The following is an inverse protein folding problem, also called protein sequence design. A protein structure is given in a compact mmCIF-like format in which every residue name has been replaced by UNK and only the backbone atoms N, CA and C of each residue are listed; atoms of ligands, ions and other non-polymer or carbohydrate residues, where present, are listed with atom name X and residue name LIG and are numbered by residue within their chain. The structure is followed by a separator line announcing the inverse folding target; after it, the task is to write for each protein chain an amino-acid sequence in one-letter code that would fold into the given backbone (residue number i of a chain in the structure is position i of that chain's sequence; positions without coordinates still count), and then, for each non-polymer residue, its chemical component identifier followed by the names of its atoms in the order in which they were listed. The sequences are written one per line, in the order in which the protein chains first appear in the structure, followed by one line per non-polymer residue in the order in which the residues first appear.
data_IF_944585269684
#
_entry.id   IF_944585269684
#
_cell.length_a   1.000
_cell.length_b   1.000
_cell.length_c   1.000
_cell.angle_alpha   90.00
_cell.angle_beta   90.00
_cell.angle_gamma   90.00
#
_symmetry.space_group_name_H-M   'P 1'
#
loop_
_entity.id
_entity.type
_entity.pdbx_description
1 polymer ?
#
# COMPACT_ATOMS: atom_id res chain seq x y z
N UNK A 1 -16.66 0.11 -26.58
CA UNK A 1 -15.76 -0.29 -25.25
C UNK A 1 -15.00 0.93 -24.66
N UNK A 2 -14.76 2.20 -25.67
CA UNK A 2 -14.13 3.23 -25.36
C UNK A 2 -15.35 3.97 -24.10
N UNK A 3 -16.46 4.06 -24.44
CA UNK A 3 -17.90 4.50 -23.85
C UNK A 3 -17.34 4.14 -22.21
N UNK A 4 -17.30 2.80 -22.04
CA UNK A 4 -17.53 1.93 -21.10
C UNK A 4 -16.28 2.51 -20.24
N UNK A 5 -14.99 3.16 -20.81
CA UNK A 5 -14.05 3.01 -20.23
C UNK A 5 -14.06 4.37 -19.31
N UNK A 6 -14.31 5.76 -19.95
CA UNK A 6 -14.27 6.90 -19.87
C UNK A 6 -15.37 6.87 -18.77
N UNK A 7 -16.27 5.87 -18.23
CA UNK A 7 -17.54 6.31 -17.29
C UNK A 7 -16.46 5.59 -15.94
N UNK A 8 -15.69 4.74 -15.99
CA UNK A 8 -14.93 4.27 -15.05
C UNK A 8 -13.80 4.93 -14.59
N UNK A 9 -13.20 5.89 -15.48
CA UNK A 9 -12.36 7.40 -15.22
C UNK A 9 -13.08 8.03 -14.04
N UNK A 10 -14.32 8.39 -14.75
CA UNK A 10 -15.66 9.36 -13.77
C UNK A 10 -15.70 9.24 -12.77
N UNK A 11 -16.18 8.18 -12.80
CA UNK A 11 -16.66 7.48 -11.52
C UNK A 11 -15.22 7.02 -10.74
N UNK A 12 -14.08 6.85 -11.02
CA UNK A 12 -13.02 7.00 -10.09
C UNK A 12 -12.54 8.21 -9.68
N UNK A 13 -12.47 9.20 -10.36
CA UNK A 13 -12.43 11.03 -10.35
C UNK A 13 -13.47 10.96 -9.12
N UNK A 14 -15.22 10.89 -9.30
CA UNK A 14 -16.18 11.23 -8.53
C UNK A 14 -15.66 10.28 -6.87
N UNK A 15 -14.89 9.63 -7.22
CA UNK A 15 -14.67 8.77 -6.11
C UNK A 15 -13.79 9.30 -4.76
N UNK A 16 -12.88 9.69 -5.48
CA UNK A 16 -11.69 10.92 -4.97
C UNK A 16 -12.35 11.97 -4.56
N UNK A 17 -13.07 12.58 -5.45
CA UNK A 17 -13.75 13.92 -4.81
C UNK A 17 -14.46 13.50 -3.58
N UNK A 18 -15.32 12.64 -3.60
CA UNK A 18 -15.82 12.33 -2.37
C UNK A 18 -15.45 11.92 -1.34
N UNK A 19 -14.18 11.07 -1.44
CA UNK A 19 -13.44 10.97 0.08
C UNK A 19 -12.65 12.01 0.66
N UNK A 20 -12.95 12.83 -0.34
CA UNK A 20 -11.89 14.10 0.26
C UNK A 20 -12.93 15.48 0.89
N UNK A 21 -14.26 15.23 0.51
CA UNK A 21 -15.62 16.03 0.80
C UNK A 21 -15.61 15.83 2.23
N UNK A 22 -15.91 16.91 3.23
CA UNK A 22 -15.80 16.13 4.27
C UNK A 22 -17.98 16.20 4.74
N UNK A 23 -18.41 16.96 3.37
CA UNK A 23 -20.01 16.60 3.92
C UNK A 23 -20.43 14.75 3.09
N UNK A 24 -19.43 13.96 2.63
CA UNK A 24 -19.25 12.54 2.63
C UNK A 24 -19.87 11.72 3.94
N UNK A 25 -19.64 12.44 5.11
CA UNK A 25 -19.28 12.14 6.41
C UNK A 25 -19.76 12.82 7.31
N UNK A 26 -21.31 12.77 6.56
CA UNK A 26 -22.40 13.28 7.93
C UNK A 26 -23.07 12.20 8.24
N UNK A 27 -23.81 12.26 9.70
CA UNK A 27 -24.38 11.36 10.49
C UNK A 27 -23.90 9.87 10.47
N UNK A 28 -24.54 9.23 9.93
CA UNK A 28 -24.65 7.36 9.61
C UNK A 28 -22.96 6.98 9.00
N UNK A 29 -22.95 7.89 8.01
CA UNK A 29 -21.70 7.58 7.11
C UNK A 29 -20.17 7.53 7.85
N UNK A 30 -20.48 8.72 8.69
CA UNK A 30 -19.50 8.82 9.80
C UNK A 30 -18.92 7.69 10.41
N UNK A 31 -19.94 7.06 11.05
CA UNK A 31 -20.04 5.36 11.92
C UNK A 31 -19.37 4.89 11.11
N UNK A 32 -20.02 4.55 10.12
CA UNK A 32 -19.93 3.45 8.80
C UNK A 32 -18.15 3.64 8.70
N UNK A 33 -17.91 5.11 8.54
CA UNK A 33 -16.68 4.97 8.07
C UNK A 33 -15.45 4.58 9.16
N UNK A 34 -15.48 5.07 10.57
CA UNK A 34 -14.92 4.81 11.49
C UNK A 34 -15.24 3.17 11.99
N UNK A 35 -16.11 2.44 11.68
CA UNK A 35 -16.28 0.83 11.59
C UNK A 35 -15.41 0.73 10.45
N UNK A 36 -15.18 1.18 9.54
CA UNK A 36 -14.70 0.78 7.93
C UNK A 36 -13.39 0.86 8.48
N UNK A 37 -12.79 1.97 8.95
CA UNK A 37 -11.54 2.22 9.31
C UNK A 37 -10.50 0.75 10.27
N UNK A 38 -11.51 0.71 11.46
CA UNK A 38 -11.14 -0.25 12.04
C UNK A 38 -11.19 -1.98 11.58
N UNK A 39 -12.12 -2.13 10.80
CA UNK A 39 -12.26 -3.67 10.18
C UNK A 39 -10.72 -3.82 8.72
N UNK A 40 -11.30 -2.28 8.20
CA UNK A 40 -9.61 -2.75 6.97
C UNK A 40 -8.68 -2.90 7.88
N UNK A 41 -8.11 -2.29 9.11
CA UNK A 41 -6.58 -2.20 9.45
C UNK A 41 -6.60 -3.12 10.68
N UNK A 42 -7.20 -3.64 11.48
CA UNK A 42 -7.10 -4.36 12.91
C UNK A 42 -6.66 -5.49 12.16
N UNK A 43 -7.48 -6.34 11.46
CA UNK A 43 -7.72 -7.40 11.11
C UNK A 43 -6.44 -8.02 10.36
N UNK A 44 -5.78 -6.84 9.36
CA UNK A 44 -4.78 -7.52 8.30
C UNK A 44 -3.17 -7.11 9.26
N UNK A 45 -3.36 -5.97 10.24
CA UNK A 45 -2.30 -5.88 10.83
C UNK A 45 -1.21 -7.10 10.88
N UNK A 46 -1.83 -7.91 11.94
CA UNK A 46 -0.81 -9.06 12.31
C UNK A 46 -0.46 -10.36 11.64
N UNK A 47 -1.55 -10.21 10.45
CA UNK A 47 -1.11 -11.20 9.17
C UNK A 47 -0.01 -10.23 8.25
N UNK A 48 0.19 -9.21 8.07
CA UNK A 48 0.77 -8.27 7.69
C UNK A 48 1.75 -8.04 7.60
N UNK A 49 2.06 -8.14 9.21
CA UNK A 49 3.81 -7.89 9.90
C UNK A 49 4.21 -8.88 10.08
N UNK A 50 3.61 -10.11 10.39
CA UNK A 50 4.37 -11.43 10.21
C UNK A 50 4.86 -11.64 8.79
N UNK A 51 4.45 -11.27 7.71
CA UNK A 51 4.89 -11.49 6.30
C UNK A 51 5.52 -10.50 6.06
N UNK A 52 5.79 -9.53 6.29
CA UNK A 52 7.04 -8.49 6.04
C UNK A 52 8.20 -8.60 6.98
N UNK A 53 7.55 -9.12 8.33
CA UNK A 53 9.15 -9.41 8.97
C UNK A 53 9.60 -10.76 8.28
N UNK A 54 9.03 -11.67 8.02
CA UNK A 54 9.42 -13.10 7.32
C UNK A 54 10.44 -12.19 6.06
N UNK A 55 9.65 -11.92 4.87
CA UNK A 55 10.55 -11.27 4.12
C UNK A 55 11.43 -10.34 4.39
N UNK A 56 11.32 -9.64 5.94
CA UNK A 56 12.50 -8.28 5.58
C UNK A 56 13.46 -9.71 6.37
N UNK A 57 14.07 -10.63 7.32
CA UNK A 57 14.83 -11.33 8.08
C UNK A 57 15.43 -11.97 6.62
N UNK A 58 14.69 -12.23 5.44
CA UNK A 58 14.69 -13.55 4.57
C UNK A 58 15.99 -12.89 3.65
N UNK A 59 15.46 -11.18 3.70
CA UNK A 59 16.06 -10.49 1.98
C UNK A 59 17.46 -10.09 2.92
N UNK A 60 16.99 -9.68 3.99
CA UNK A 60 18.67 -9.29 5.42
C UNK A 60 19.45 -10.36 5.34
N UNK A 61 18.99 -11.38 5.38
CA UNK A 61 20.02 -12.58 5.97
C UNK A 61 20.58 -12.80 4.63
N UNK A 62 19.66 -12.91 3.16
CA UNK A 62 20.50 -13.32 2.11
C UNK A 62 21.72 -12.23 1.56
N UNK A 63 21.05 -10.57 1.66
CA UNK A 63 21.68 -9.59 1.30
C UNK A 63 23.23 -9.84 2.24
N UNK A 64 23.07 -9.88 3.65
CA UNK A 64 24.15 -9.78 4.46
C UNK A 64 25.07 -11.17 4.19
N UNK A 65 25.23 -12.54 3.92
CA UNK A 65 25.40 -13.06 3.54
C UNK A 65 26.33 -12.90 2.26
N UNK A 66 25.45 -12.80 1.39
CA UNK A 66 25.74 -12.29 -0.08
C UNK A 66 27.48 -11.06 -0.01
N UNK A 67 26.67 -10.02 0.90
CA UNK A 67 27.86 -9.58 1.15
C UNK A 67 29.29 -9.04 2.05
N UNK A 68 28.80 -10.20 2.54
CA UNK A 68 30.21 -10.84 3.60
C UNK A 68 31.17 -11.49 2.54
N UNK A 69 30.77 -11.77 1.68
CA UNK A 69 31.57 -12.38 0.78
C UNK A 69 32.33 -11.33 -0.36
N UNK A 70 32.06 -10.40 -0.79
CA UNK A 70 32.13 -9.79 -1.40
C UNK A 70 33.07 -8.11 -0.99
N UNK A 71 33.17 -8.27 0.33
CA UNK A 71 33.69 -7.27 1.67
C UNK A 71 33.10 -6.21 1.47
N UNK A 72 32.00 -6.02 0.96
CA UNK A 72 30.94 -4.04 0.42
C UNK A 72 29.59 -4.34 1.17
N UNK A 73 29.60 -4.83 2.96
CA UNK A 73 28.78 -4.98 3.91
C UNK A 73 27.50 -3.83 3.89
N UNK A 74 28.55 -2.70 3.76
CA UNK A 74 28.09 -1.38 3.93
C UNK A 74 26.78 -1.34 2.83
N UNK A 75 27.88 -1.39 1.59
CA UNK A 75 26.80 -0.85 0.16
C UNK A 75 25.56 -1.84 0.32
N UNK A 76 25.19 -2.98 0.81
CA UNK A 76 24.96 -4.19 0.72
C UNK A 76 23.50 -3.56 1.47
N UNK A 77 23.54 -2.93 2.53
CA UNK A 77 22.36 -2.55 3.61
C UNK A 77 21.61 -1.36 2.81
N UNK A 78 22.62 -0.40 2.22
CA UNK A 78 22.05 0.66 1.37
C UNK A 78 21.33 0.26 0.19
N UNK A 79 21.82 -0.61 -0.50
CA UNK A 79 20.82 -1.03 -1.72
C UNK A 79 19.80 -1.89 -0.91
N UNK A 80 19.75 -2.95 -0.01
CA UNK A 80 19.15 -3.54 0.88
C UNK A 80 17.51 -2.69 0.87
N UNK A 81 17.91 -2.34 2.27
CA UNK A 81 17.06 -0.76 2.25
C UNK A 81 15.75 0.21 1.38
N UNK A 82 16.77 0.41 0.62
CA UNK A 82 15.91 0.92 -0.71
C UNK A 82 15.20 -0.15 -1.33
N UNK A 83 15.40 -0.89 -2.05
CA UNK A 83 14.62 -2.39 -2.40
C UNK A 83 13.51 -2.66 -1.52
N UNK A 84 14.18 -2.72 -0.56
CA UNK A 84 12.90 -3.42 0.67
C UNK A 84 11.72 -2.69 0.91
N UNK A 85 12.38 -1.33 1.53
CA UNK A 85 11.40 -0.23 2.13
C UNK A 85 11.02 0.48 1.21
N UNK A 86 11.31 0.68 -0.24
CA UNK A 86 11.23 2.15 -0.63
C UNK A 86 10.95 1.48 -2.07
N UNK A 87 10.84 -0.01 -2.43
CA UNK A 87 10.19 -0.37 -3.82
C UNK A 87 8.77 -1.61 -3.16
N UNK A 88 9.61 -2.83 -2.56
CA UNK A 88 8.60 -3.92 -2.20
C UNK A 88 7.09 -3.76 -0.84
N UNK A 89 7.82 -3.02 0.39
CA UNK A 89 6.67 -2.73 0.90
C UNK A 89 5.74 -1.84 0.19
N UNK A 90 5.79 -1.13 0.04
CA UNK A 90 4.65 -0.11 -0.50
C UNK A 90 3.65 -1.28 -1.20
N UNK A 91 4.45 -1.98 -2.49
CA UNK A 91 3.38 -2.58 -3.57
C UNK A 91 2.89 -4.04 -2.31
N UNK A 92 3.87 -4.65 -1.37
CA UNK A 92 3.22 -5.63 -0.81
C UNK A 92 1.49 -4.81 0.42
N UNK A 93 2.10 -3.75 0.76
CA UNK A 93 0.67 -3.45 1.40
C UNK A 93 -0.18 -3.51 0.66
N UNK A 94 -0.44 -2.50 -0.30
CA UNK A 94 -1.35 -2.61 -1.02
C UNK A 94 -2.06 -3.69 -1.81
N UNK A 95 -1.07 -4.47 -2.30
CA UNK A 95 -1.53 -5.92 -2.72
C UNK A 95 -2.44 -6.61 -1.92
N UNK A 96 -1.96 -6.80 -0.22
CA UNK A 96 -2.85 -7.17 0.95
C UNK A 96 -4.08 -6.64 1.62
N UNK A 97 -4.07 -5.12 1.10
CA UNK A 97 -5.58 -4.51 1.34
C UNK A 97 -5.78 -4.95 0.24
N UNK A 98 -5.95 -4.94 -0.73
CA UNK A 98 -6.40 -5.14 -2.13
C UNK A 98 -7.35 -6.94 -2.47
N UNK A 99 -6.48 -7.75 -1.18
CA UNK A 99 -6.60 -9.65 -1.56
C UNK A 99 -7.86 -9.65 -0.49
N UNK A 100 -7.29 -8.92 0.80
CA UNK A 100 -8.04 -8.97 2.24
C UNK A 100 -8.80 -8.39 2.17
N UNK A 101 -9.38 -7.25 1.81
CA UNK A 101 -10.45 -6.55 2.25
C UNK A 101 -10.94 -5.64 0.87
N UNK A 102 -10.01 -4.94 0.31
CA UNK A 102 -11.37 -4.48 -0.74
C UNK A 102 -11.51 -4.85 -2.03
N UNK A 103 -11.36 -6.04 -2.65
CA UNK A 103 -11.75 -7.05 -3.13
C UNK A 103 -13.21 -7.79 -2.46
N UNK A 104 -13.05 -8.03 -1.21
CA UNK A 104 -13.94 -8.90 -0.67
C UNK A 104 -15.37 -8.12 -0.50
N UNK A 105 -14.83 -6.75 0.39
CA UNK A 105 -16.01 -5.53 0.42
C UNK A 105 -16.41 -5.23 -0.75
N UNK A 106 -15.78 -4.94 -1.73
CA UNK A 106 -16.81 -4.74 -3.34
C UNK A 106 -17.82 -5.60 -3.92
N UNK A 107 -16.61 -6.82 -3.50
CA UNK A 107 -17.53 -8.14 -3.93
C UNK A 107 -18.80 -8.23 -2.84
N UNK A 108 -18.95 -8.06 -1.89
CA UNK A 108 -20.17 -8.44 -0.72
C UNK A 108 -21.53 -7.42 -0.98
N UNK A 109 -20.74 -5.92 -1.51
CA UNK A 109 -21.46 -4.85 -1.97
C UNK A 109 -22.10 -5.16 -3.23
N UNK A 110 -21.55 -5.86 -4.38
CA UNK A 110 -21.68 -5.90 -5.55
C UNK A 110 -22.92 -7.16 -5.52
N UNK A 111 -23.55 -7.58 -5.01
CA UNK A 111 -24.11 -8.66 -4.88
C UNK A 111 -25.55 -8.18 -3.79
N UNK A 112 -25.83 -7.14 -3.48
CA UNK A 112 -26.66 -6.52 -2.26
C UNK A 112 -27.01 -5.02 -3.43
N UNK A 113 -28.47 -4.77 -3.72
CA UNK A 113 -28.80 -3.79 -4.54
C UNK A 113 -27.77 -2.66 -5.29
N UNK A 114 -28.35 -1.80 -5.79
CA UNK A 114 -27.71 -0.85 -6.65
C UNK A 114 -27.12 0.37 -5.07
N UNK A 115 -25.96 0.14 -4.96
CA UNK A 115 -24.80 0.95 -4.34
C UNK A 115 -24.93 2.69 -5.19
N UNK A 116 -25.26 3.51 -4.29
CA UNK A 116 -24.39 4.96 -4.78
C UNK A 116 -22.89 5.31 -5.01
N UNK A 117 -22.70 5.98 -5.13
CA UNK A 117 -20.68 6.21 -4.92
C UNK A 117 -21.02 7.14 -3.60
N UNK A 118 -21.58 7.37 -2.97
CA UNK A 118 -21.35 7.46 -1.45
C UNK A 118 -21.50 7.19 -0.99
N UNK A 119 -22.32 5.56 -0.81
CA UNK A 119 -22.11 4.40 0.02
C UNK A 119 -20.50 3.71 0.16
N UNK A 120 -20.33 3.90 -0.84
CA UNK A 120 -19.04 3.10 -1.05
C UNK A 120 -17.87 3.95 -0.50
N UNK A 121 -18.00 5.50 0.09
CA UNK A 121 -16.92 6.06 0.53
C UNK A 121 -16.43 5.47 1.49
N UNK A 122 -17.21 5.43 2.75
CA UNK A 122 -16.40 4.72 3.80
C UNK A 122 -15.18 4.12 4.12
N UNK A 123 -15.67 2.93 2.66
CA UNK A 123 -14.92 1.40 2.89
C UNK A 123 -13.85 2.18 1.64
N UNK A 124 -13.92 3.14 0.63
CA UNK A 124 -12.79 3.22 0.00
C UNK A 124 -11.68 4.04 0.93
N UNK A 125 -12.48 4.99 1.63
CA UNK A 125 -11.25 6.16 2.42
C UNK A 125 -10.51 5.01 3.50
N UNK A 126 -11.57 3.62 3.84
CA UNK A 126 -10.64 2.36 5.13
C UNK A 126 -9.64 1.88 4.16
N UNK A 127 -10.11 1.58 3.03
CA UNK A 127 -8.85 1.12 1.99
C UNK A 127 -7.79 1.98 1.76
N UNK A 128 -7.29 3.10 1.49
CA UNK A 128 -6.45 4.55 2.09
C UNK A 128 -5.96 4.37 2.89
N UNK A 129 -6.34 4.82 3.98
CA UNK A 129 -5.96 4.96 5.11
C UNK A 129 -5.23 2.96 6.22
N UNK A 130 -5.75 1.81 5.31
CA UNK A 130 -5.22 0.80 5.66
C UNK A 130 -3.76 0.23 4.91
N UNK A 131 -3.90 0.79 3.24
CA UNK A 131 -2.71 0.40 3.15
C UNK A 131 -1.81 1.47 3.47
N UNK A 132 -1.83 2.78 3.84
CA UNK A 132 -0.65 3.41 4.74
C UNK A 132 -0.22 3.05 5.78
N UNK A 133 -1.16 2.84 6.96
CA UNK A 133 -0.94 2.45 7.99
C UNK A 133 -0.01 1.21 7.87
N UNK A 134 -0.42 0.52 7.09
CA UNK A 134 0.67 -0.94 6.78
C UNK A 134 1.76 -0.84 6.24
N UNK A 135 1.93 0.01 5.11
CA UNK A 135 3.21 0.63 4.46
C UNK A 135 3.90 0.80 5.53
N UNK A 136 3.69 2.13 6.21
CA UNK A 136 4.21 2.66 7.49
C UNK A 136 5.01 1.65 8.44
N UNK A 137 3.75 0.93 8.70
CA UNK A 137 4.12 -0.05 9.74
C UNK A 137 5.19 -1.42 9.36
N UNK A 138 5.01 -1.48 8.22
CA UNK A 138 6.05 -2.35 7.48
C UNK A 138 7.28 -1.87 7.41
N UNK A 139 7.50 -1.15 7.04
CA UNK A 139 8.37 -0.26 6.62
C UNK A 139 9.56 0.31 7.96
N UNK A 140 8.82 0.60 9.22
CA UNK A 140 8.88 0.54 10.40
C UNK A 140 9.81 -0.73 11.00
N UNK A 141 9.47 -1.57 11.17
CA UNK A 141 9.08 -3.40 11.24
C UNK A 141 10.77 -3.67 10.60
N UNK A 142 10.37 -3.62 9.23
CA UNK A 142 11.56 -3.81 8.57
C UNK A 142 12.91 -2.87 9.01
N UNK A 143 12.86 -1.71 9.36
CA UNK A 143 14.12 -0.96 9.71
C UNK A 143 14.28 -1.69 11.16
N UNK A 144 13.30 -1.84 12.12
CA UNK A 144 13.76 -2.46 12.99
C UNK A 144 15.02 -3.94 13.07
N UNK A 145 14.82 -4.53 11.91
CA UNK A 145 14.72 -6.06 11.95
C UNK A 145 16.29 -6.21 10.98
N UNK A 146 16.18 -4.64 10.03
CA UNK A 146 17.78 -4.68 9.30
C UNK A 146 19.05 -4.03 10.75
N UNK A 147 17.85 -3.08 11.72
CA UNK A 147 18.94 -2.76 12.66
C UNK A 147 19.72 -3.88 13.57
N UNK A 148 18.76 -5.05 14.07
CA UNK A 148 18.80 -5.88 14.49
C UNK A 148 19.96 -6.99 13.91
N UNK A 149 19.58 -7.07 13.20
CA UNK A 149 20.58 -8.07 12.06
C UNK A 149 21.79 -7.29 11.84
N UNK A 150 21.88 -6.18 12.10
CA UNK A 150 23.17 -5.45 11.26
C UNK A 150 24.61 -5.09 13.22
N UNK A 151 23.60 -4.81 13.66
CA UNK A 151 24.26 -4.08 15.07
C UNK A 151 23.78 -5.00 16.68
N UNK A 152 22.42 -5.79 16.51
CA UNK A 152 22.13 -6.85 17.40
C UNK A 152 21.46 -6.18 18.28
N UNK A 153 21.40 -6.11 19.70
CA UNK A 153 20.75 -5.77 20.36
C UNK A 153 21.66 -3.98 21.50
N UNK A 154 22.74 -4.21 20.22
CA UNK A 154 23.55 -2.91 20.80
C UNK A 154 22.51 -1.52 20.44
N UNK A 155 22.94 -0.85 21.71
CA UNK A 155 22.89 0.77 21.39
C UNK A 155 23.75 1.44 20.65
N UNK A 156 24.65 0.96 20.56
CA UNK A 156 25.90 1.81 19.90
C UNK A 156 25.75 2.07 18.48
N UNK A 157 25.14 1.83 18.29
CA UNK A 157 24.73 1.04 16.52
C UNK A 157 23.63 2.33 16.10
N UNK A 158 22.79 3.49 17.22
CA UNK A 158 21.96 3.72 16.77
C UNK A 158 21.94 5.26 15.90
N UNK A 159 22.97 5.32 16.17
CA UNK A 159 23.68 6.60 15.60
C UNK A 159 24.14 6.86 14.44
N UNK A 160 24.95 5.53 14.32
CA UNK A 160 25.42 5.34 12.53
C UNK A 160 24.16 4.75 11.83
N UNK A 161 23.11 4.05 12.77
CA UNK A 161 21.96 3.62 11.74
C UNK A 161 21.01 4.71 11.13
N UNK A 162 20.74 5.94 12.01
CA UNK A 162 20.09 6.74 11.87
C UNK A 162 21.00 7.79 10.42
N UNK A 163 21.95 7.97 10.46
CA UNK A 163 22.71 8.68 9.80
C UNK A 163 22.47 7.56 8.32
N UNK A 164 22.58 6.48 7.88
CA UNK A 164 22.30 5.89 7.21
C UNK A 164 20.90 5.99 6.54
N UNK A 165 20.20 6.14 7.25
CA UNK A 165 18.68 5.91 7.33
C UNK A 165 18.37 7.72 6.77
N UNK A 166 18.75 8.93 7.49
CA UNK A 166 19.01 9.89 6.56
C UNK A 166 19.32 10.22 5.40
N UNK A 167 20.37 9.58 4.94
CA UNK A 167 21.19 9.32 3.69
C UNK A 167 20.29 8.48 2.62
N UNK A 168 19.79 7.72 3.27
CA UNK A 168 19.05 6.53 2.28
C UNK A 168 17.39 7.42 1.95
N UNK A 169 17.04 7.79 2.83
CA UNK A 169 15.41 9.24 2.80
C UNK A 169 15.83 10.36 2.72
N UNK A 170 16.48 10.49 1.27
CA UNK A 170 16.30 11.89 0.85
C UNK A 170 15.33 12.74 1.06
N UNK A 171 14.97 13.80 0.83
CA UNK A 171 13.47 14.41 0.65
C UNK A 171 12.89 14.36 -0.81
N UNK A 172 14.13 13.98 -1.48
CA UNK A 172 12.96 13.65 -3.28
C UNK A 172 12.80 12.18 -2.99
N UNK A 173 13.37 11.37 -2.43
CA UNK A 173 13.06 10.07 -2.09
C UNK A 173 11.62 9.85 -1.00
N UNK A 174 11.37 10.55 -0.59
CA UNK A 174 10.56 11.00 0.49
C UNK A 174 8.87 11.18 -0.15
N UNK A 175 9.31 12.23 -1.02
CA UNK A 175 8.11 12.74 -1.77
C UNK A 175 7.65 11.61 -2.72
N UNK A 176 8.73 10.90 -3.47
CA UNK A 176 8.31 9.57 -4.54
C UNK A 176 7.96 8.77 -3.82
N UNK A 177 7.97 8.54 -3.00
CA UNK A 177 7.78 7.36 -1.79
C UNK A 177 6.24 7.28 -1.42
N UNK A 178 5.91 9.09 -0.77
CA UNK A 178 4.91 9.31 -0.20
C UNK A 178 4.22 9.32 -1.51
N UNK A 179 3.96 9.80 -2.78
CA UNK A 179 3.41 9.98 -3.94
C UNK A 179 2.73 8.07 -4.43
N UNK A 180 3.52 7.47 -4.67
CA UNK A 180 3.37 6.04 -5.11
C UNK A 180 2.77 5.41 -4.63
N UNK A 181 2.65 5.35 -2.73
CA UNK A 181 2.10 4.76 -1.65
C UNK A 181 0.86 5.47 -1.77
N UNK A 182 0.68 6.80 -1.92
CA UNK A 182 -0.83 7.64 -2.07
C UNK A 182 -1.68 7.07 -2.93
N UNK A 183 -0.67 6.73 -4.47
CA UNK A 183 -1.46 6.68 -5.69
C UNK A 183 -1.73 4.84 -5.53
N UNK A 184 -0.80 4.03 -4.92
CA UNK A 184 -1.29 2.53 -4.87
C UNK A 184 -2.56 2.73 -3.72
N UNK A 185 -2.39 3.36 -2.92
CA UNK A 185 -3.95 2.99 -1.38
C UNK A 185 -4.89 3.78 -2.60
N UNK A 186 -5.19 5.16 -3.32
CA UNK A 186 -6.42 5.48 -4.41
C UNK A 186 -6.78 4.24 -5.23
N UNK A 187 -5.43 4.01 -6.22
CA UNK A 187 -5.92 2.71 -6.96
C UNK A 187 -6.68 1.20 -6.15
N UNK A 188 -6.29 1.08 -4.96
CA UNK A 188 -6.92 -0.34 -3.97
C UNK A 188 -8.04 0.58 -3.51
N UNK A 189 -8.44 1.28 -3.38
CA UNK A 189 -9.63 2.38 -3.20
C UNK A 189 -10.50 2.30 -4.30
N UNK A 190 -10.31 2.74 -5.27
CA UNK A 190 -11.09 3.10 -6.06
C UNK A 190 -11.16 1.84 -7.37
N UNK A 191 -10.71 1.10 -7.73
CA UNK A 191 -10.33 0.67 -8.95
C UNK A 191 -11.62 -0.62 -8.54
N UNK A 192 -11.82 -1.49 -7.31
CA UNK A 192 -12.84 -2.18 -7.13
C UNK A 192 -14.42 -2.15 -6.97
N UNK A 193 -14.36 -0.60 -6.41
CA UNK A 193 -15.32 0.07 -6.16
C UNK A 193 -15.84 0.56 -7.08
N UNK A 194 -15.51 1.24 -8.28
CA UNK A 194 -15.89 1.57 -9.30
C UNK A 194 -16.72 1.07 -10.39
N UNK A 195 -15.83 -0.52 -10.08
CA UNK A 195 -16.95 -1.63 -11.01
C UNK A 195 -18.12 -1.72 -9.82
N UNK A 196 -18.19 -1.95 -8.61
CA UNK A 196 -20.10 -1.88 -7.88
C UNK A 196 -20.60 -0.63 -8.35
N UNK A 197 -20.15 0.74 -8.68
CA UNK A 197 -21.08 2.18 -8.30
C UNK A 197 -21.36 2.23 -9.84
N UNK A 198 -20.92 1.23 -11.17
CA UNK A 198 -21.21 1.17 -12.61
C UNK A 198 -22.01 0.52 -13.01
N UNK A 199 -22.55 -0.68 -11.76
CA UNK A 199 -23.88 -1.47 -11.64
C UNK A 199 -24.00 -2.30 -13.02
N UNK A 200 -22.55 -2.39 -13.93
CA UNK A 200 -22.55 -3.24 -15.37
C UNK A 200 -22.13 -4.96 -14.42
N UNK A 201 -23.06 -5.56 -15.24
CA UNK A 201 -22.85 -7.25 -15.01
C UNK A 201 -21.69 -7.49 -14.11
N UNK A 202 -21.06 -8.48 -13.11
CA UNK A 202 -19.97 -8.92 -12.03
C UNK A 202 -19.02 -9.49 -13.16
N UNK A 203 -17.79 -8.38 -12.96
CA UNK A 203 -16.69 -9.29 -13.98
C UNK A 203 -16.41 -10.06 -12.89
N UNK A 204 -15.44 -10.80 -13.23
CA UNK A 204 -15.11 -11.72 -12.55
C UNK A 204 -13.94 -11.49 -11.56
N UNK A 205 -13.68 -11.84 -10.68
CA UNK A 205 -13.15 -11.37 -9.40
C UNK A 205 -11.52 -11.09 -10.22
N UNK A 206 -11.11 -12.00 -10.38
CA UNK A 206 -10.22 -12.04 -11.44
C UNK A 206 -9.48 -11.35 -12.46
N UNK A 207 -10.53 -10.48 -13.13
CA UNK A 207 -10.26 -9.64 -13.70
C UNK A 207 -10.25 -8.53 -13.05
N UNK A 208 -10.68 -8.25 -12.01
CA UNK A 208 -10.61 -6.71 -11.71
C UNK A 208 -9.50 -6.66 -10.40
N UNK A 209 -9.29 -7.80 -10.06
CA UNK A 209 -7.93 -8.24 -9.31
C UNK A 209 -6.41 -8.10 -10.25
N UNK A 210 -6.49 -8.62 -11.55
CA UNK A 210 -5.78 -8.42 -12.05
C UNK A 210 -5.13 -6.71 -12.95
N UNK A 211 -6.71 -6.17 -13.00
CA UNK A 211 -6.70 -4.81 -13.61
C UNK A 211 -6.02 -4.00 -12.31
N UNK A 212 -6.14 -4.33 -11.42
CA UNK A 212 -5.86 -3.70 -9.82
C UNK A 212 -3.82 -3.97 -9.97
N UNK A 213 -4.03 -5.20 -9.81
CA UNK A 213 -2.26 -5.71 -9.76
C UNK A 213 -1.62 -4.94 -11.03
N UNK A 214 -1.95 -4.56 -12.36
CA UNK A 214 -1.25 -4.29 -13.49
C UNK A 214 -1.24 -3.07 -13.09
N UNK A 215 -2.38 -1.91 -12.51
CA UNK A 215 -2.41 -0.88 -12.21
C UNK A 215 -0.97 -0.27 -10.63
N UNK A 216 -1.13 -1.55 -10.21
CA UNK A 216 0.24 -1.09 -8.95
C UNK A 216 1.36 -1.29 -9.43
N UNK A 217 1.45 -2.06 -10.32
CA UNK A 217 2.82 -2.28 -10.99
C UNK A 217 3.20 -1.18 -11.90
N UNK A 218 2.40 -0.44 -12.59
CA UNK A 218 2.30 0.60 -13.20
C UNK A 218 3.06 1.92 -12.39
N UNK A 219 2.22 1.64 -11.44
CA UNK A 219 2.57 2.70 -10.79
C UNK A 219 4.20 2.78 -9.85
N UNK A 220 4.42 1.43 -9.13
CA UNK A 220 5.29 1.03 -9.00
C UNK A 220 6.66 1.30 -10.01
N UNK A 221 6.38 0.88 -11.22
CA UNK A 221 7.36 1.31 -12.50
C UNK A 221 7.16 2.46 -12.72
N UNK A 222 6.43 3.62 -12.80
CA UNK A 222 7.06 5.03 -12.78
C UNK A 222 7.54 5.54 -11.81
N UNK A 223 7.05 4.84 -10.59
CA UNK A 223 7.92 5.60 -9.52
C UNK A 223 9.12 4.95 -9.24
N UNK A 224 9.69 4.24 -9.89
CA UNK A 224 11.07 3.65 -10.41
C UNK A 224 11.60 4.49 -11.01
N UNK A 225 11.45 4.43 -12.40
CA UNK A 225 11.64 5.35 -13.00
C UNK A 225 11.83 6.88 -12.76
N UNK A 226 10.86 7.65 -11.77
CA UNK A 226 11.24 9.09 -11.35
C UNK A 226 12.11 9.02 -10.05
N UNK A 227 12.65 8.16 -9.72
CA UNK A 227 13.50 7.86 -8.92
C UNK A 227 15.23 7.69 -9.32
N UNK A 228 15.35 7.16 -10.17
CA UNK A 228 16.87 6.97 -11.10
C UNK A 228 17.01 7.40 -12.02
N UNK A 229 15.95 8.24 -13.12
CA UNK A 229 16.26 9.51 -13.91
C UNK A 229 15.34 10.87 -13.41
#
# INVERSE_FOLDING_TARGET
MARASIRLWVLAAQLIVLMLTPASYGGTRAQSAMQQLVQASLPLLPGFLVLSALISVVLVRIVLAAASELGVSQFALNLLIRTLVLELLPLIAASFVALRYSLVAANALGHERSYTPLDVVPFCSACVFAVLLLAVSGALLASVIAYVSVYGLSVWGLASFNTLMAQIFTPTVMVVLGCKTLLSALAVAVVPFSAVADGLVPRSDLVVFARLMAILLLIELLSLVSNYY
#
